data_IF_706628896662
#
_entry.id   IF_706628896662
#
_cell.length_a   1.000
_cell.length_b   1.000
_cell.length_c   1.000
_cell.angle_alpha   90.00
_cell.angle_beta   90.00
_cell.angle_gamma   90.00
#
_symmetry.space_group_name_H-M   'P 1'
#
loop_
_entity.id
_entity.type
_entity.pdbx_description
1 polymer ?
#
# COMPACT_ATOMS: atom_id res chain seq x y z
N UNK A 1 -5.03 8.09 16.76
CA UNK A 1 -4.68 6.94 15.68
C UNK A 1 -3.76 6.82 16.59
N UNK A 2 -3.63 7.14 17.82
CA UNK A 2 -2.85 6.50 18.83
C UNK A 2 -3.20 4.97 19.39
N UNK A 3 -4.27 4.85 19.13
CA UNK A 3 -4.64 3.59 19.51
C UNK A 3 -4.25 2.65 17.94
N UNK A 4 -4.12 2.46 16.94
CA UNK A 4 -3.77 2.11 15.81
C UNK A 4 -2.24 1.62 15.84
N UNK A 5 -1.60 2.88 16.22
CA UNK A 5 -0.15 2.74 16.33
C UNK A 5 0.23 1.14 17.24
N UNK A 6 -0.41 1.78 18.84
CA UNK A 6 -0.09 0.34 19.83
C UNK A 6 -0.18 -0.44 19.47
N UNK A 7 -1.90 -1.01 18.67
CA UNK A 7 -2.17 -2.11 17.64
C UNK A 7 -1.29 -2.97 16.83
N UNK A 8 -0.63 -2.02 16.34
CA UNK A 8 0.48 -2.07 15.16
C UNK A 8 1.43 -2.93 15.86
N UNK A 9 2.20 -1.90 16.87
CA UNK A 9 3.64 -2.42 17.30
C UNK A 9 3.85 -3.50 18.07
N UNK A 10 2.15 -3.89 18.79
CA UNK A 10 2.18 -4.85 19.81
C UNK A 10 1.43 -5.86 18.50
N UNK A 11 1.28 -6.25 17.27
CA UNK A 11 1.44 -6.79 16.39
C UNK A 11 2.70 -7.18 16.00
N UNK A 12 3.30 -6.16 15.26
CA UNK A 12 5.04 -6.62 15.12
C UNK A 12 5.80 -7.69 16.48
N UNK A 13 5.46 -6.94 17.62
CA UNK A 13 6.16 -7.58 18.59
C UNK A 13 5.69 -9.06 18.68
N UNK A 14 3.99 -9.29 18.93
CA UNK A 14 3.74 -10.73 18.95
C UNK A 14 4.28 -11.77 17.61
N UNK A 15 4.74 -10.89 16.19
CA UNK A 15 5.38 -11.73 15.38
C UNK A 15 6.51 -11.56 15.38
N UNK A 16 7.41 -10.93 15.93
CA UNK A 16 9.02 -10.97 16.64
C UNK A 16 8.72 -12.06 17.37
N UNK A 17 8.36 -12.25 18.24
CA UNK A 17 8.50 -13.36 19.22
C UNK A 17 7.96 -14.44 19.38
N UNK A 18 6.93 -14.85 18.07
CA UNK A 18 6.48 -16.13 17.53
C UNK A 18 7.85 -16.34 17.03
N UNK A 19 8.74 -15.51 16.34
CA UNK A 19 10.37 -15.84 15.75
C UNK A 19 9.76 -15.89 14.40
N UNK A 20 10.59 -16.61 13.78
CA UNK A 20 11.25 -17.34 12.47
C UNK A 20 10.28 -16.91 11.36
N UNK A 21 9.76 -15.52 10.82
CA UNK A 21 9.17 -15.79 9.60
C UNK A 21 10.58 -14.88 8.62
N UNK A 22 10.87 -16.16 7.21
CA UNK A 22 11.27 -16.31 6.55
C UNK A 22 11.01 -14.95 5.80
N UNK A 23 12.04 -14.58 5.27
CA UNK A 23 11.82 -13.00 3.70
C UNK A 23 10.90 -13.15 3.40
N UNK A 24 10.18 -14.29 2.94
CA UNK A 24 9.40 -14.50 1.66
C UNK A 24 7.84 -14.56 2.47
N UNK A 25 8.16 -15.08 3.69
CA UNK A 25 7.10 -14.89 4.79
C UNK A 25 6.29 -13.40 5.14
N UNK A 26 7.36 -12.68 5.36
CA UNK A 26 7.28 -11.12 5.55
C UNK A 26 6.76 -10.61 4.33
N UNK A 27 7.66 -11.04 3.21
CA UNK A 27 7.19 -10.53 1.61
C UNK A 27 5.23 -10.63 1.41
N UNK A 28 4.81 -11.85 2.10
CA UNK A 28 3.95 -12.32 1.53
C UNK A 28 2.77 -11.19 2.87
N UNK A 29 2.80 -11.55 3.79
CA UNK A 29 2.16 -10.52 4.56
C UNK A 29 1.83 -8.89 4.14
N UNK A 30 3.58 -8.23 3.70
CA UNK A 30 3.50 -6.99 3.48
C UNK A 30 2.89 -6.53 2.18
N UNK A 31 2.94 -7.35 0.83
CA UNK A 31 2.04 -7.58 0.12
C UNK A 31 0.56 -7.80 0.36
N UNK A 32 0.20 -8.34 1.18
CA UNK A 32 -1.13 -8.24 1.39
C UNK A 32 -1.61 -7.26 2.14
N UNK A 33 -1.04 -6.46 2.72
CA UNK A 33 -1.14 -5.17 3.08
C UNK A 33 -1.24 -3.89 2.08
N UNK A 34 -0.17 -3.84 1.27
CA UNK A 34 0.03 -3.48 -0.02
C UNK A 34 -1.31 -3.62 -0.96
N UNK A 35 -1.87 -4.65 -1.26
CA UNK A 35 -2.72 -4.97 -2.11
C UNK A 35 -3.77 -3.75 -2.24
N UNK A 36 -4.23 -3.96 -0.43
CA UNK A 36 -5.41 -3.14 0.14
C UNK A 36 -5.03 -1.90 -0.02
N UNK A 37 -4.09 -1.58 0.26
CA UNK A 37 -3.89 0.34 0.11
C UNK A 37 -3.47 0.49 -1.18
N UNK A 38 -3.40 -0.55 -2.37
CA UNK A 38 -3.37 -0.20 -3.58
C UNK A 38 -4.95 0.21 -4.46
N UNK A 39 -5.40 -0.63 -3.82
CA UNK A 39 -7.05 -0.59 -3.84
C UNK A 39 -7.71 0.53 -3.48
N UNK A 40 -7.47 0.96 -2.48
CA UNK A 40 -8.02 2.07 -1.57
C UNK A 40 -7.33 3.31 -2.41
N UNK A 41 -6.27 3.65 -2.65
CA UNK A 41 -5.72 4.74 -3.56
C UNK A 41 -6.24 4.73 -4.62
N UNK A 42 -6.43 3.62 -5.54
CA UNK A 42 -6.62 3.13 -6.81
C UNK A 42 -7.98 4.12 -6.51
N UNK A 43 -8.82 3.70 -6.16
CA UNK A 43 -10.45 4.20 -6.04
C UNK A 43 -10.93 5.81 -4.93
N UNK A 44 -9.98 5.90 -4.62
CA UNK A 44 -9.88 7.61 -4.21
C UNK A 44 -9.31 8.62 -5.76
N UNK A 45 -8.17 8.19 -6.18
CA UNK A 45 -7.81 8.10 -7.40
C UNK A 45 -8.75 9.25 -8.51
N UNK A 46 -9.72 7.59 -9.04
CA UNK A 46 -10.79 7.30 -9.59
C UNK A 46 -11.88 8.43 -9.42
N UNK A 47 -11.79 8.39 -7.89
CA UNK A 47 -13.05 9.68 -7.78
C UNK A 47 -12.38 10.74 -7.61
N UNK A 48 -11.08 11.23 -7.58
CA UNK A 48 -10.92 12.60 -7.85
C UNK A 48 -10.10 12.92 -8.57
N UNK A 49 -9.78 12.33 -9.81
CA UNK A 49 -8.92 12.29 -10.69
C UNK A 49 -9.17 11.93 -11.65
N UNK A 50 -9.87 10.85 -12.01
CA UNK A 50 -10.72 10.48 -13.11
C UNK A 50 -11.21 11.00 -14.51
N UNK A 51 -11.20 10.71 -15.65
CA UNK A 51 -11.70 11.44 -16.35
C UNK A 51 -12.28 10.69 -17.67
N UNK A 52 -12.95 10.80 -18.66
CA UNK A 52 -13.22 9.95 -19.66
C UNK A 52 -12.11 10.07 -20.94
N UNK A 53 -10.95 10.97 -20.85
CA UNK A 53 -10.22 10.60 -22.07
C UNK A 53 -9.57 9.60 -22.12
N UNK A 54 -9.43 8.94 -23.58
CA UNK A 54 -8.23 8.12 -24.25
C UNK A 54 -6.97 7.94 -24.34
N UNK A 55 -6.16 7.14 -23.57
CA UNK A 55 -4.68 7.51 -23.73
C UNK A 55 -4.51 5.93 -24.26
N UNK A 56 -3.94 5.99 -25.01
CA UNK A 56 -3.76 4.74 -25.57
C UNK A 56 -2.39 4.30 -25.36
N UNK A 57 -1.82 5.45 -24.84
CA UNK A 57 0.01 4.96 -24.46
C UNK A 57 0.02 4.60 -23.29
N UNK A 58 -0.73 5.74 -22.65
CA UNK A 58 -0.54 5.49 -20.98
C UNK A 58 -1.65 5.43 -19.81
N UNK A 59 -2.85 5.21 -20.41
CA UNK A 59 -4.30 4.98 -19.71
C UNK A 59 -4.86 6.24 -18.77
N UNK A 60 -5.31 5.52 -17.62
CA UNK A 60 -5.83 6.51 -16.43
C UNK A 60 -4.59 6.24 -15.47
N UNK A 61 -4.07 7.30 -14.83
CA UNK A 61 -3.62 7.16 -13.93
C UNK A 61 -4.36 6.11 -12.62
N UNK A 62 -5.60 6.37 -12.03
CA UNK A 62 -6.27 5.49 -11.24
C UNK A 62 -6.12 3.77 -11.50
N UNK A 63 -5.70 3.26 -13.28
CA UNK A 63 -5.94 1.99 -13.46
C UNK A 63 -4.18 1.24 -13.72
N UNK A 64 -3.15 2.55 -13.35
CA UNK A 64 -1.87 2.24 -13.25
C UNK A 64 -0.91 2.10 -12.20
N UNK A 65 -1.90 1.73 -11.06
CA UNK A 65 -1.16 1.86 -10.04
C UNK A 65 -0.94 0.48 -9.42
N UNK A 66 0.29 0.17 -9.04
CA UNK A 66 0.75 -1.24 -8.73
C UNK A 66 1.40 -1.83 -7.74
N UNK A 67 1.44 -2.44 -7.11
CA UNK A 67 2.69 -3.68 -5.74
C UNK A 67 3.61 -4.00 -6.41
N UNK A 68 4.81 -3.28 -5.65
CA UNK A 68 6.38 -3.99 -5.89
C UNK A 68 6.38 -4.80 -4.76
N UNK A 69 7.36 -5.57 -4.71
CA UNK A 69 6.94 -6.65 -4.15
C UNK A 69 8.71 -6.83 -3.18
N UNK A 70 9.45 -4.95 -3.48
CA UNK A 70 10.59 -4.94 -2.81
C UNK A 70 10.60 -3.91 -1.97
N UNK A 71 11.50 -2.95 -1.33
CA UNK A 71 11.97 -1.59 -1.43
C UNK A 71 11.65 -0.92 -2.68
N UNK A 72 11.77 0.39 -2.28
CA UNK A 72 11.75 1.39 -3.00
C UNK A 72 12.94 1.18 -4.13
N UNK A 73 14.14 0.91 -3.58
CA UNK A 73 15.55 0.81 -4.23
C UNK A 73 15.31 -0.62 -5.18
N UNK A 74 14.48 -1.14 -4.84
CA UNK A 74 14.30 -2.39 -5.48
C UNK A 74 14.65 -3.90 -4.54
N UNK A 75 15.28 -3.13 -3.13
CA UNK A 75 15.87 -4.26 -2.30
C UNK A 75 14.76 -5.13 -1.68
N UNK A 76 15.25 -6.76 -1.61
CA UNK A 76 14.17 -7.85 -1.05
C UNK A 76 14.24 -7.63 0.29
N UNK A 77 13.74 -6.83 0.84
CA UNK A 77 13.72 -6.93 2.43
C UNK A 77 12.62 -7.17 3.35
N UNK A 78 11.53 -7.41 2.93
CA UNK A 78 10.28 -7.89 3.38
C UNK A 78 9.75 -7.00 3.49
N UNK A 79 9.50 -6.06 2.30
CA UNK A 79 8.78 -4.54 2.50
C UNK A 79 7.83 -4.72 0.82
N UNK A 80 6.83 -3.72 0.94
CA UNK A 80 6.11 -4.08 -0.24
C UNK A 80 6.41 -2.55 -0.50
N UNK A 81 5.89 -1.97 -1.75
CA UNK A 81 5.89 -0.75 -2.28
C UNK A 81 5.05 -0.72 -2.99
N UNK A 82 4.00 0.44 -3.22
CA UNK A 82 2.64 0.64 -3.90
C UNK A 82 3.28 1.95 -4.37
N UNK A 83 2.72 1.72 -6.18
CA UNK A 83 2.75 3.40 -6.88
C UNK A 83 2.96 3.07 -8.02
N UNK A 84 3.07 4.33 -8.83
CA UNK A 84 2.33 3.79 -10.38
C UNK A 84 3.63 3.28 -11.50
N UNK A 85 3.06 2.02 -12.19
CA UNK A 85 4.10 2.43 -13.02
C UNK A 85 4.71 2.86 -13.90
N UNK A 86 4.11 3.67 -14.36
CA UNK A 86 4.61 4.78 -15.33
C UNK A 86 5.10 5.94 -14.85
N UNK A 87 6.14 6.34 -15.00
CA UNK A 87 6.78 7.89 -14.89
C UNK A 87 6.00 8.75 -14.87
N UNK A 88 5.01 8.94 -15.82
CA UNK A 88 4.29 10.21 -15.90
C UNK A 88 2.97 10.06 -15.11
N UNK A 89 2.33 9.15 -15.01
CA UNK A 89 1.49 9.25 -14.20
C UNK A 89 1.91 9.26 -12.21
N UNK A 90 3.37 8.72 -12.16
CA UNK A 90 4.15 8.69 -10.91
C UNK A 90 4.38 10.29 -10.54
N UNK A 91 4.62 11.24 -11.74
CA UNK A 91 4.88 12.53 -11.36
C UNK A 91 3.85 13.35 -11.51
N UNK A 92 2.40 13.01 -12.53
CA UNK A 92 1.15 13.56 -12.57
C UNK A 92 0.85 13.83 -11.04
N UNK A 93 0.69 12.41 -10.19
CA UNK A 93 0.54 11.87 -8.80
C UNK A 93 0.98 12.79 -7.77
N UNK A 94 2.12 13.14 -8.08
CA UNK A 94 3.27 13.86 -7.15
C UNK A 94 2.40 15.20 -7.04
N UNK A 95 3.03 15.67 -8.07
CA UNK A 95 2.02 17.31 -8.61
C UNK A 95 0.58 17.55 -8.00
N UNK A 96 -0.34 16.57 -7.90
CA UNK A 96 -1.72 16.79 -7.12
C UNK A 96 -1.67 17.04 -6.35
N UNK A 97 -1.05 16.29 -5.09
CA UNK A 97 -0.81 15.49 -4.10
C UNK A 97 -0.38 16.88 -3.49
N UNK A 98 0.96 17.09 -3.89
CA UNK A 98 2.29 18.37 -3.24
C UNK A 98 1.53 19.71 -3.63
N UNK A 99 1.09 19.51 -4.77
CA UNK A 99 0.68 20.60 -5.32
C UNK A 99 1.74 21.80 -6.19
N UNK A 100 1.74 22.60 -7.11
CA UNK A 100 2.61 23.40 -7.97
C UNK A 100 1.96 24.42 -7.83
N UNK A 101 2.66 25.72 -8.50
CA UNK A 101 2.62 27.33 -8.58
C UNK A 101 0.96 27.39 -9.54
N UNK A 102 0.50 26.30 -10.05
CA UNK A 102 -0.55 26.56 -10.84
C UNK A 102 -1.99 25.81 -10.25
N UNK A 103 -1.30 25.35 -9.56
CA UNK A 103 -3.04 24.40 -8.63
C UNK A 103 -2.49 23.86 -6.85
N UNK A 104 -3.44 23.92 -6.43
CA UNK A 104 -3.14 24.10 -5.12
C UNK A 104 -3.40 22.57 -5.09
N UNK A 105 -2.82 21.67 -3.91
CA UNK A 105 -2.51 20.33 -3.36
C UNK A 105 -3.81 20.15 -3.08
N UNK A 106 -3.88 18.71 -3.11
CA UNK A 106 -5.46 18.24 -2.68
C UNK A 106 -4.96 17.15 -1.56
N UNK A 107 -3.22 16.85 -1.52
CA UNK A 107 -2.60 15.50 -0.84
C UNK A 107 -3.85 14.68 -0.71
N UNK A 108 -4.20 13.55 -1.93
CA UNK A 108 -5.26 12.82 -1.90
C UNK A 108 -3.85 11.45 -1.85
N UNK A 109 -3.23 11.02 -1.91
CA UNK A 109 -2.21 10.01 -1.32
C UNK A 109 -2.02 10.25 0.03
N UNK A 110 -1.33 11.38 0.54
CA UNK A 110 -1.36 11.87 1.92
C UNK A 110 -2.42 11.18 2.73
N UNK A 111 -3.82 12.03 2.74
CA UNK A 111 -4.96 11.77 2.95
C UNK A 111 -5.24 10.19 3.34
N UNK A 112 -5.23 9.22 2.18
CA UNK A 112 -5.13 7.69 1.96
C UNK A 112 -4.78 6.70 3.29
N UNK A 113 -2.89 7.53 2.89
CA UNK A 113 -1.99 7.30 3.77
C UNK A 113 -2.38 7.57 5.17
N UNK A 114 -3.29 8.90 5.48
CA UNK A 114 -3.71 9.02 7.19
C UNK A 114 -4.96 8.31 7.45
N UNK A 115 -5.62 7.75 6.60
CA UNK A 115 -6.92 7.38 6.79
C UNK A 115 -7.17 6.07 8.05
N UNK A 116 -7.57 6.52 9.20
CA UNK A 116 -7.62 5.50 9.98
C UNK A 116 -8.66 4.26 9.55
N UNK A 117 -9.34 4.50 8.65
CA UNK A 117 -10.74 3.22 8.03
C UNK A 117 -9.26 2.30 6.79
N UNK A 118 -8.41 2.85 5.81
CA UNK A 118 -7.85 2.50 5.50
C UNK A 118 -6.60 1.71 6.21
N UNK A 119 -5.97 2.09 7.17
CA UNK A 119 -4.67 1.54 8.15
C UNK A 119 -5.14 0.19 8.52
N UNK A 120 -6.78 0.54 9.23
CA UNK A 120 -7.59 -0.85 9.93
C UNK A 120 -7.80 -1.74 8.40
N UNK A 121 -7.77 -1.53 7.19
CA UNK A 121 -8.18 -2.84 6.50
C UNK A 121 -6.61 -3.46 6.21
N UNK A 122 -6.13 -1.93 5.45
CA UNK A 122 -4.12 -3.00 5.65
C UNK A 122 -3.87 -3.89 6.49
N UNK A 123 -3.70 -3.60 7.77
CA UNK A 123 -3.86 -4.30 8.99
C UNK A 123 -4.40 -5.68 9.05
N UNK A 124 -5.74 -5.47 9.14
CA UNK A 124 -6.66 -6.72 9.05
C UNK A 124 -6.17 -7.65 7.97
N UNK A 125 -5.79 -7.30 6.64
CA UNK A 125 -5.11 -8.03 4.97
C UNK A 125 -3.93 -8.85 6.10
N UNK A 126 -2.92 -7.78 6.50
CA UNK A 126 -2.09 -8.58 7.11
C UNK A 126 -1.85 -9.19 8.31
N UNK A 127 -2.56 -9.15 9.10
CA UNK A 127 -3.11 -10.32 10.05
C UNK A 127 -3.45 -11.48 9.42
N UNK A 128 -4.74 -11.90 8.40
CA UNK A 128 -5.50 -12.73 7.85
C UNK A 128 -4.30 -13.52 7.01
N UNK A 129 -3.29 -12.81 6.19
CA UNK A 129 -2.26 -13.56 5.48
C UNK A 129 -1.03 -14.45 6.61
N UNK A 130 -1.04 -13.62 8.05
CA UNK A 130 -0.08 -13.84 9.17
C UNK A 130 -0.60 -14.71 9.60
N UNK A 131 -1.92 -15.51 9.76
CA UNK A 131 -3.08 -16.28 10.22
C UNK A 131 -2.46 -17.41 9.22
N UNK A 132 -3.05 -17.51 8.54
CA UNK A 132 -2.45 -18.97 7.40
C UNK A 132 -1.29 -19.34 6.83
N UNK A 133 0.22 -18.55 7.19
CA UNK A 133 0.77 -18.82 7.36
C UNK A 133 1.12 -19.26 8.77
N UNK A 134 0.69 -19.06 9.91
CA UNK A 134 0.67 -19.84 11.02
C UNK A 134 -0.26 -21.17 11.03
N UNK A 135 -1.11 -21.59 9.91
CA UNK A 135 -1.81 -22.20 10.52
C UNK A 135 -1.07 -23.57 9.97
N UNK A 136 -0.35 -23.10 8.55
CA UNK A 136 0.30 -23.62 7.12
C UNK A 136 1.39 -24.76 8.46
N UNK A 137 2.39 -23.77 9.06
CA UNK A 137 3.26 -24.23 10.19
C UNK A 137 2.79 -25.25 10.81
N UNK A 138 1.54 -25.06 11.91
CA UNK A 138 0.99 -25.63 12.90
C UNK A 138 0.54 -26.96 12.50
N UNK A 139 -0.10 -27.20 11.20
CA UNK A 139 -0.51 -28.44 10.16
C UNK A 139 0.41 -29.43 10.40
N UNK A 140 1.74 -29.28 10.71
CA UNK A 140 2.73 -30.63 11.04
C UNK A 140 2.56 -31.32 11.56
#
# INVERSE_FOLDING_TARGET
MVELDQALEEWLKTVQEIGNLSLAEQSRITNAGAEVFKDELAKVTKEKHYSNHKDPKYGHMADSLSVQKTGVDGTKNGKATVGWKNRFHAQNARRLNDGTKKYRADHFVTKVQNDSAVQKKVLLAEKAEYDKIMQMKGAK
#
